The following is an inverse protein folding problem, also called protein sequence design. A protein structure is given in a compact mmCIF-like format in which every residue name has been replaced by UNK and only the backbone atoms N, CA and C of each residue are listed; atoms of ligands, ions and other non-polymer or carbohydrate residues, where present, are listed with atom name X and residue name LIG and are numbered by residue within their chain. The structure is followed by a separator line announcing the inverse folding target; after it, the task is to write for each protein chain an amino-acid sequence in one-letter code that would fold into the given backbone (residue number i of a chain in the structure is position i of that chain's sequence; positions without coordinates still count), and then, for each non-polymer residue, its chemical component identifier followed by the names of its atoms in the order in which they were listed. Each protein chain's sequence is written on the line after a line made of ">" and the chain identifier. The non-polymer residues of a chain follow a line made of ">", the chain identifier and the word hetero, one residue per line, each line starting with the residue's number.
data_IF_164675383509
#
_entry.id   IF_164675383509
#
_cell.length_a   1.000
_cell.length_b   1.000
_cell.length_c   1.000
_cell.angle_alpha   90.00
_cell.angle_beta   90.00
_cell.angle_gamma   90.00
#
_symmetry.space_group_name_H-M   'P 1'
#
loop_
_entity.id
_entity.type
_entity.pdbx_description
1 polymer ?
#
# COMPACT_ATOMS: atom_id res chain seq x y z
N UNK A 1 -33.16 25.35 50.00
CA UNK A 1 -32.87 25.86 48.84
C UNK A 1 -31.51 25.18 48.39
N UNK A 2 -31.63 24.26 47.35
CA UNK A 2 -30.81 23.84 45.70
C UNK A 2 -29.48 23.19 46.93
N UNK A 3 -29.36 22.28 46.86
CA UNK A 3 -28.98 21.20 45.67
C UNK A 3 -27.56 21.10 45.28
N UNK A 4 -27.13 19.76 44.85
CA UNK A 4 -25.21 19.83 44.51
C UNK A 4 -24.84 20.09 43.27
N UNK A 5 -23.37 20.06 43.01
CA UNK A 5 -22.56 19.60 42.43
C UNK A 5 -23.41 19.48 40.52
N UNK A 6 -22.61 20.27 39.68
CA UNK A 6 -22.63 20.29 38.57
C UNK A 6 -21.37 20.10 37.77
N UNK A 7 -20.95 18.51 37.40
CA UNK A 7 -19.96 18.46 36.72
C UNK A 7 -20.38 18.85 34.96
N UNK A 8 -20.02 19.12 34.29
CA UNK A 8 -20.22 19.66 32.80
C UNK A 8 -18.67 19.70 32.26
N UNK A 9 -17.83 18.61 31.99
CA UNK A 9 -18.74 18.01 30.46
C UNK A 9 -18.28 19.18 29.54
N UNK A 10 -17.57 18.85 29.06
CA UNK A 10 -17.26 19.31 27.46
C UNK A 10 -15.73 19.81 26.94
N UNK A 11 -14.59 18.89 27.11
CA UNK A 11 -13.86 18.55 25.95
C UNK A 11 -13.25 17.43 25.68
N UNK A 12 -14.03 16.14 25.33
CA UNK A 12 -13.82 14.98 24.46
C UNK A 12 -13.74 14.60 23.47
N UNK A 13 -13.42 15.44 22.91
CA UNK A 13 -13.64 15.23 21.60
C UNK A 13 -12.43 14.79 20.10
N UNK A 14 -11.26 15.20 20.50
CA UNK A 14 -10.08 15.20 19.73
C UNK A 14 -8.94 14.08 19.87
N UNK A 15 -9.17 13.22 20.73
CA UNK A 15 -7.71 12.24 21.00
C UNK A 15 -8.31 11.10 20.63
N UNK A 16 -9.79 10.55 19.95
CA UNK A 16 -10.43 9.18 19.46
C UNK A 16 -10.12 9.16 17.73
N UNK A 17 -9.62 9.63 17.29
CA UNK A 17 -9.89 10.02 15.69
C UNK A 17 -8.03 9.24 15.67
N UNK A 18 -7.22 9.77 16.35
CA UNK A 18 -6.09 9.21 16.06
C UNK A 18 -5.77 7.67 16.40
N UNK A 19 -6.36 6.46 16.73
CA UNK A 19 -6.30 5.09 17.05
C UNK A 19 -6.92 4.66 15.83
N UNK A 20 -7.90 5.45 14.73
CA UNK A 20 -7.98 4.59 13.87
C UNK A 20 -7.15 4.71 12.38
N UNK A 21 -6.16 5.89 12.38
CA UNK A 21 -5.51 6.17 11.38
C UNK A 21 -4.28 4.67 10.46
N UNK A 22 -4.97 4.49 9.13
CA UNK A 22 -4.28 3.71 8.44
C UNK A 22 -3.05 3.64 8.04
N UNK A 23 -2.14 2.70 8.40
CA UNK A 23 -0.62 3.21 8.00
C UNK A 23 -0.25 4.30 6.89
N UNK A 24 0.10 5.59 6.81
CA UNK A 24 0.29 6.24 5.78
C UNK A 24 1.42 5.66 4.84
N UNK A 25 0.42 5.45 3.80
CA UNK A 25 1.09 4.71 1.90
C UNK A 25 2.51 5.77 2.14
N UNK A 26 3.12 6.59 2.40
CA UNK A 26 4.17 7.35 2.91
C UNK A 26 4.10 8.02 1.01
N UNK A 27 4.52 9.32 1.59
CA UNK A 27 4.38 10.29 0.02
C UNK A 27 5.14 9.81 -0.55
N UNK A 28 5.13 8.69 -1.25
CA UNK A 28 6.16 8.98 -2.80
C UNK A 28 5.44 9.33 -3.59
N UNK A 29 5.27 10.21 -3.83
CA UNK A 29 4.84 11.40 -5.11
C UNK A 29 6.18 11.16 -6.21
N UNK A 30 6.09 10.73 -7.13
CA UNK A 30 6.86 10.93 -8.36
C UNK A 30 8.28 12.00 -7.88
N UNK A 31 9.21 10.96 -7.50
CA UNK A 31 10.58 12.28 -7.89
C UNK A 31 11.07 13.26 -7.47
N UNK A 32 11.53 13.44 -5.94
CA UNK A 32 12.37 14.43 -6.00
C UNK A 32 13.20 14.52 -4.10
N UNK A 33 13.92 13.66 -4.14
CA UNK A 33 15.08 14.74 -3.76
C UNK A 33 16.50 14.01 -3.57
N UNK A 34 17.40 14.18 -3.93
CA UNK A 34 19.25 13.45 -3.78
C UNK A 34 19.27 13.55 -2.35
N UNK A 35 20.17 12.09 -2.28
CA UNK A 35 20.73 12.12 -0.78
C UNK A 35 20.35 11.24 0.28
N UNK A 36 19.28 10.00 0.16
CA UNK A 36 19.56 8.70 0.95
C UNK A 36 19.15 8.12 0.15
N UNK A 37 19.50 6.82 0.17
CA UNK A 37 19.21 5.61 -0.44
C UNK A 37 17.84 5.19 -0.98
N UNK A 38 17.33 5.44 -2.00
CA UNK A 38 16.09 4.84 -2.41
C UNK A 38 16.60 3.86 -3.47
N UNK A 39 16.05 3.01 -2.71
CA UNK A 39 16.30 1.78 -2.73
C UNK A 39 15.05 1.24 -3.86
N UNK A 40 14.53 2.18 -4.72
CA UNK A 40 13.68 1.82 -5.68
C UNK A 40 12.71 0.81 -5.62
N UNK A 41 12.07 0.10 -4.34
CA UNK A 41 11.04 -1.02 -4.46
C UNK A 41 9.51 -0.05 -4.81
N UNK A 42 8.67 -0.74 -4.77
CA UNK A 42 6.97 -0.29 -4.74
C UNK A 42 7.02 -0.44 -2.99
N UNK A 43 6.32 0.47 -2.74
CA UNK A 43 6.29 0.95 -1.33
C UNK A 43 7.10 0.17 -0.26
N UNK A 44 7.82 1.76 0.10
CA UNK A 44 9.03 1.33 1.19
C UNK A 44 8.20 0.38 2.50
N UNK A 45 8.43 -0.32 2.83
CA UNK A 45 7.81 -0.97 3.67
C UNK A 45 6.46 -1.18 4.33
N UNK A 46 5.52 -0.40 3.84
CA UNK A 46 4.35 -0.82 4.19
C UNK A 46 3.47 -1.87 3.84
N UNK A 47 3.45 -2.28 2.77
CA UNK A 47 3.45 -3.69 1.99
C UNK A 47 4.33 -3.63 0.67
N UNK A 48 4.70 -4.87 0.03
CA UNK A 48 5.76 -5.10 -0.79
C UNK A 48 5.63 -6.46 -1.34
N UNK A 49 6.09 -6.82 -2.70
CA UNK A 49 6.50 -8.30 -2.87
C UNK A 49 7.70 -8.61 -2.84
N UNK A 50 8.14 -9.94 -2.21
CA UNK A 50 9.40 -10.54 -1.94
C UNK A 50 9.15 -11.98 -2.84
N UNK A 51 10.37 -12.89 -2.66
CA UNK A 51 10.76 -14.17 -3.29
C UNK A 51 9.45 -14.67 -2.56
N UNK A 52 8.75 -16.09 -3.16
CA UNK A 52 8.36 -16.85 -2.45
C UNK A 52 8.60 -18.20 -2.02
N UNK A 53 9.88 -17.98 -2.15
CA UNK A 53 10.56 -19.41 -2.12
C UNK A 53 10.31 -20.81 -2.50
N UNK A 54 9.53 -20.62 -3.73
CA UNK A 54 9.38 -21.82 -4.75
C UNK A 54 10.04 -21.79 -6.20
N UNK A 55 10.20 -19.90 -5.92
CA UNK A 55 11.49 -19.37 -7.38
C UNK A 55 9.98 -18.56 -8.07
N UNK A 56 9.04 -17.89 -7.31
CA UNK A 56 7.66 -17.03 -7.93
C UNK A 56 8.12 -15.79 -7.07
N UNK A 57 6.90 -14.52 -7.20
CA UNK A 57 6.80 -13.49 -6.33
C UNK A 57 5.70 -13.53 -5.32
N UNK A 58 5.95 -13.49 -4.06
CA UNK A 58 4.62 -13.63 -3.09
C UNK A 58 4.78 -12.13 -2.54
N UNK A 59 3.25 -12.20 -1.99
CA UNK A 59 2.90 -10.39 -1.21
C UNK A 59 3.34 -10.69 0.05
N UNK A 60 3.76 -9.88 0.62
CA UNK A 60 3.94 -9.13 2.31
C UNK A 60 3.58 -8.10 2.65
N UNK A 61 2.95 -8.24 3.22
CA UNK A 61 2.04 -7.06 3.77
C UNK A 61 2.26 -5.97 4.87
N UNK A 62 3.67 -6.32 5.87
CA UNK A 62 3.76 -6.14 6.48
C UNK A 62 3.10 -5.04 7.65
N UNK A 63 3.12 -3.66 7.27
CA UNK A 63 2.46 -2.87 8.50
C UNK A 63 0.85 -2.68 7.66
N UNK A 64 0.35 -3.27 7.20
CA UNK A 64 -1.09 -3.54 6.16
C UNK A 64 -1.51 -4.97 6.95
N UNK A 65 -0.54 -5.78 7.32
CA UNK A 65 -1.25 -7.40 8.08
C UNK A 65 -2.14 -6.47 9.02
N UNK A 66 -3.88 -7.06 8.84
CA UNK A 66 -4.64 -7.08 9.87
C UNK A 66 -5.23 -6.05 9.90
N UNK A 67 -4.93 -5.37 8.72
CA UNK A 67 -5.81 -3.84 8.10
C UNK A 67 -7.32 -3.96 8.14
N UNK A 68 -7.90 -3.36 9.34
CA UNK A 68 -9.38 -3.97 9.21
C UNK A 68 -10.62 -3.46 7.58
N UNK A 69 -11.60 -3.64 8.27
CA UNK A 69 -12.57 -3.06 7.03
C UNK A 69 -12.56 -3.25 5.88
N UNK A 70 -11.70 -4.28 5.47
CA UNK A 70 -11.39 -5.05 4.12
C UNK A 70 -10.16 -4.76 3.21
N UNK A 71 -9.68 -3.17 3.63
CA UNK A 71 -8.46 -2.62 3.73
C UNK A 71 -7.45 -4.25 3.07
N UNK A 72 -7.01 -5.07 3.84
CA UNK A 72 -6.11 -5.96 3.70
C UNK A 72 -5.86 -6.65 2.80
N UNK A 73 -7.02 -7.01 1.97
CA UNK A 73 -7.65 -7.41 0.98
C UNK A 73 -7.50 -6.86 -0.34
N UNK A 74 -7.90 -5.24 0.06
CA UNK A 74 -7.30 -4.59 -1.76
C UNK A 74 -6.21 -3.91 -1.63
N UNK A 75 -4.86 -3.95 -0.69
CA UNK A 75 -3.55 -3.57 -0.56
C UNK A 75 -2.84 -5.31 -0.88
N UNK A 76 -3.65 -6.35 -0.95
CA UNK A 76 -2.90 -7.46 -1.23
C UNK A 76 -3.15 -7.33 -2.75
N UNK A 77 -4.44 -6.97 -3.12
CA UNK A 77 -4.14 -7.13 -4.57
C UNK A 77 -3.65 -5.69 -5.52
N UNK A 78 -3.23 -4.83 -4.78
CA UNK A 78 -2.15 -3.93 -5.29
C UNK A 78 -1.02 -4.73 -5.00
N UNK A 79 -0.17 -5.60 -4.71
CA UNK A 79 0.89 -6.18 -4.17
C UNK A 79 1.00 -6.70 -5.57
N UNK A 80 -0.24 -7.85 -5.51
CA UNK A 80 -0.04 -9.29 -6.71
C UNK A 80 0.05 -8.43 -7.89
N UNK A 81 -1.03 -7.10 -8.37
CA UNK A 81 -0.58 -6.55 -9.23
C UNK A 81 1.10 -6.41 -9.77
N UNK A 82 1.90 -5.88 -9.13
CA UNK A 82 3.51 -6.04 -9.47
C UNK A 82 3.48 -6.88 -9.21
N UNK A 83 3.25 -7.86 -8.71
CA UNK A 83 3.83 -9.27 -8.30
C UNK A 83 3.54 -9.98 -10.16
N UNK A 84 1.88 -9.20 -11.04
CA UNK A 84 2.48 -9.81 -12.07
C UNK A 84 3.31 -9.17 -13.00
N UNK A 85 3.50 -8.01 -12.75
CA UNK A 85 4.40 -6.98 -13.85
C UNK A 85 5.92 -7.32 -13.71
N UNK A 86 6.42 -7.86 -12.53
CA UNK A 86 7.47 -8.50 -12.01
C UNK A 86 8.11 -9.94 -12.40
N UNK A 87 6.69 -10.63 -12.35
CA UNK A 87 6.99 -11.76 -13.13
C UNK A 87 7.21 -11.67 -14.70
N UNK A 88 6.64 -10.89 -15.12
CA UNK A 88 6.27 -10.35 -16.89
C UNK A 88 7.97 -9.77 -17.09
N UNK A 89 8.64 -8.92 -16.25
CA UNK A 89 9.76 -8.50 -16.87
C UNK A 89 11.16 -8.98 -16.55
N UNK A 90 11.08 -10.23 -15.52
CA UNK A 90 12.00 -10.73 -14.32
C UNK A 90 11.69 -11.97 -14.52
N UNK A 91 11.09 -12.89 -15.05
CA UNK A 91 10.58 -14.08 -15.56
C UNK A 91 11.41 -15.41 -14.22
N UNK A 92 12.86 -15.05 -14.19
CA UNK A 92 13.76 -15.62 -13.02
C UNK A 92 14.05 -15.00 -12.14
N UNK A 93 13.56 -13.81 -11.85
CA UNK A 93 13.95 -12.81 -10.50
C UNK A 93 14.26 -13.49 -9.38
N UNK A 94 13.07 -14.26 -9.19
CA UNK A 94 13.22 -15.27 -7.54
C UNK A 94 14.00 -16.62 -8.08
N UNK A 95 14.72 -17.08 -9.04
CA UNK A 95 15.72 -17.89 -9.21
C UNK A 95 17.23 -17.71 -8.90
N UNK A 96 17.84 -18.37 -8.46
CA UNK A 96 19.60 -18.27 -8.58
C UNK A 96 20.11 -18.56 -10.14
N UNK A 97 21.21 -18.49 -10.06
CA UNK A 97 21.99 -18.53 -11.78
C UNK A 97 21.99 -20.55 -11.51
N UNK A 98 22.17 -20.84 -10.81
CA UNK A 98 21.79 -22.63 -11.09
C UNK A 98 20.32 -23.26 -11.05
N UNK A 99 19.47 -22.24 -11.38
CA UNK A 99 17.88 -22.40 -11.69
C UNK A 99 17.26 -22.57 -10.05
N UNK A 100 18.09 -23.31 -8.94
CA UNK A 100 17.18 -23.01 -7.43
C UNK A 100 16.42 -21.60 -7.28
N UNK A 101 15.80 -22.35 -6.76
CA UNK A 101 14.40 -21.32 -6.14
C UNK A 101 15.44 -20.29 -4.77
N UNK A 102 15.32 -18.96 -5.30
CA UNK A 102 15.76 -18.20 -3.60
C UNK A 102 14.74 -18.44 -2.21
N UNK A 103 15.29 -18.33 -1.23
CA UNK A 103 13.98 -18.09 0.00
C UNK A 103 13.10 -17.27 0.12
N UNK A 104 11.70 -17.91 0.91
CA UNK A 104 10.85 -16.82 0.80
C UNK A 104 11.58 -15.59 1.34
N UNK A 105 11.23 -14.10 0.90
CA UNK A 105 11.18 -13.03 1.53
C UNK A 105 12.38 -12.50 1.32
N UNK A 106 13.29 -13.24 0.08
CA UNK A 106 14.22 -12.79 -0.72
C UNK A 106 14.23 -11.70 -1.78
N UNK A 107 14.84 -10.86 -1.91
CA UNK A 107 14.95 -9.49 -2.84
C UNK A 107 14.87 -9.99 -3.64
N UNK A 108 13.37 -9.33 -4.56
CA UNK A 108 13.34 -9.23 -5.89
C UNK A 108 14.58 -8.00 -6.46
N UNK A 109 14.08 -8.54 -8.08
CA UNK A 109 15.42 -7.69 -8.94
C UNK A 109 14.90 -6.16 -8.53
N UNK A 110 15.56 -5.38 -9.20
CA UNK A 110 15.63 -3.63 -9.11
C UNK A 110 16.21 -3.34 -10.40
N UNK A 111 15.95 -1.84 -10.60
CA UNK A 111 16.80 -1.11 -11.55
C UNK A 111 16.90 -2.34 -13.22
N UNK A 112 17.66 -1.21 -13.78
CA UNK A 112 18.09 -1.54 -14.70
C UNK A 112 17.40 -0.44 -16.04
N UNK A 113 17.89 -0.63 -17.50
CA UNK A 113 17.22 0.43 -18.47
C UNK A 113 15.39 0.45 -18.68
N UNK A 114 14.76 1.67 -18.28
CA UNK A 114 13.60 1.91 -18.08
C UNK A 114 12.89 1.56 -16.88
N UNK A 115 13.54 1.34 -15.53
CA UNK A 115 13.37 0.92 -14.38
C UNK A 115 12.05 2.17 -13.76
N UNK A 116 12.61 3.38 -13.81
CA UNK A 116 11.22 4.48 -13.70
C UNK A 116 10.42 4.48 -14.21
N UNK A 117 10.04 3.91 -15.74
CA UNK A 117 8.83 3.91 -16.38
C UNK A 117 8.16 2.56 -15.85
N UNK A 118 9.13 1.68 -16.06
CA UNK A 118 7.81 0.98 -16.13
C UNK A 118 7.67 0.60 -14.35
N UNK A 119 8.67 1.19 -12.93
CA UNK A 119 7.47 1.49 -11.85
C UNK A 119 6.39 2.08 -11.63
N UNK A 120 6.83 3.39 -12.50
CA UNK A 120 5.42 4.65 -12.69
C UNK A 120 4.15 3.65 -13.15
N UNK A 121 4.77 3.00 -14.31
CA UNK A 121 3.24 1.91 -15.05
C UNK A 121 2.97 1.31 -14.37
N UNK A 122 3.95 0.22 -13.52
CA UNK A 122 3.29 -0.61 -12.82
C UNK A 122 2.73 -0.08 -10.95
N UNK A 123 2.48 0.97 -10.68
CA UNK A 123 2.02 1.55 -9.55
C UNK A 123 0.87 2.06 -10.19
N UNK A 124 0.75 2.32 -11.21
CA UNK A 124 -1.09 3.13 -11.85
C UNK A 124 -1.40 1.92 -12.58
N UNK A 125 -1.13 0.53 -12.59
CA UNK A 125 -1.62 -0.66 -12.56
C UNK A 125 -2.24 -1.16 -11.13
N UNK A 126 -1.56 -1.04 -10.40
CA UNK A 126 -1.55 -1.45 -9.03
C UNK A 126 -2.89 -0.41 -8.26
N UNK A 127 -2.55 0.54 -8.31
CA UNK A 127 -3.80 1.33 -8.01
C UNK A 127 -4.95 1.32 -8.75
N UNK A 128 -4.91 1.39 -10.10
CA UNK A 128 -6.63 0.95 -10.75
C UNK A 128 -6.86 -0.28 -10.27
N UNK A 129 -6.32 -1.10 -10.16
CA UNK A 129 -6.94 -2.26 -9.46
C UNK A 129 -7.27 -2.20 -8.04
N UNK A 130 -6.95 -1.63 -7.44
CA UNK A 130 -7.20 -1.14 -5.63
C UNK A 130 -8.34 -0.29 -5.86
N UNK A 131 -8.46 0.66 -6.24
CA UNK A 131 -9.25 1.62 -6.39
C UNK A 131 -11.07 1.21 -6.13
N UNK A 132 -10.94 -0.02 -7.03
CA UNK A 132 -12.60 -0.33 -7.22
C UNK A 132 -12.72 -1.23 -6.12
N UNK A 133 -11.63 -1.82 -5.34
CA UNK A 133 -11.77 -3.04 -4.24
C UNK A 133 -12.32 -2.24 -3.25
N UNK A 134 -11.79 -1.03 -2.74
CA UNK A 134 -11.86 -0.12 -1.55
C UNK A 134 -13.07 1.13 -1.84
N UNK A 135 -13.56 1.17 -3.08
CA UNK A 135 -14.78 1.28 -3.55
C UNK A 135 -16.14 0.21 -2.53
N UNK A 136 -16.05 -1.23 -2.99
CA UNK A 136 -16.79 -1.73 -2.99
C UNK A 136 -16.51 -2.09 -1.40
N UNK A 137 -15.42 -1.82 -1.06
CA UNK A 137 -15.45 -2.26 0.73
C UNK A 137 -16.04 -1.21 1.23
N UNK A 138 -16.19 0.43 0.79
CA UNK A 138 -17.06 1.63 1.21
C UNK A 138 -18.14 0.97 1.09
N UNK A 139 -19.07 0.72 0.07
CA UNK A 139 -20.44 0.45 -0.34
C UNK A 139 -20.88 -0.20 0.66
N UNK A 140 -20.30 -1.39 1.50
CA UNK A 140 -20.42 -2.30 2.40
C UNK A 140 -20.31 -2.30 3.87
N UNK A 141 -19.04 -0.99 3.75
CA UNK A 141 -18.51 -0.40 5.41
C UNK A 141 -19.83 -0.77 6.24
N UNK A 142 -19.54 -0.32 7.70
CA UNK A 142 -20.20 -0.19 8.84
C UNK A 142 -20.05 1.37 9.08
N UNK A 143 -21.19 1.93 9.78
CA UNK A 143 -20.75 3.36 9.91
C UNK A 143 -19.70 3.85 10.84
N UNK A 144 -18.69 2.28 11.55
CA UNK A 144 -17.21 2.96 11.98
C UNK A 144 -16.69 2.78 10.98
N UNK A 145 -16.66 1.83 10.13
CA UNK A 145 -15.45 1.82 9.19
C UNK A 145 -15.59 2.41 8.00
N UNK A 146 -16.71 3.28 7.98
CA UNK A 146 -17.33 4.54 6.54
C UNK A 146 -15.57 5.30 7.01
N UNK A 147 -15.54 6.17 7.74
CA UNK A 147 -14.52 7.53 7.90
C UNK A 147 -13.16 6.31 7.52
N UNK A 148 -12.93 5.19 7.78
CA UNK A 148 -11.26 4.92 7.84
C UNK A 148 -11.26 4.29 6.24
N UNK A 149 -12.14 3.85 5.99
CA UNK A 149 -12.37 2.99 4.08
C UNK A 149 -12.26 4.37 3.23
N UNK A 150 -13.11 5.39 3.30
CA UNK A 150 -13.03 6.58 2.69
C UNK A 150 -12.06 7.35 3.04
N UNK A 151 -11.20 7.37 4.16
CA UNK A 151 -9.71 8.32 4.09
C UNK A 151 -8.71 7.34 3.31
N UNK A 152 -8.96 6.07 3.32
CA UNK A 152 -7.76 5.21 2.67
C UNK A 152 -7.89 5.13 1.19
N UNK A 153 -9.49 4.88 0.87
CA UNK A 153 -9.61 5.19 -0.74
C UNK A 153 -9.43 7.10 -1.15
N UNK A 154 -9.76 7.74 -0.35
CA UNK A 154 -9.41 9.13 -1.04
C UNK A 154 -7.68 8.93 -1.38
N UNK A 155 -7.02 9.03 -0.79
CA UNK A 155 -5.37 8.87 -0.91
C UNK A 155 -4.80 7.40 -1.60
N UNK A 156 -5.92 6.63 -1.64
CA UNK A 156 -5.13 5.73 -3.51
C UNK A 156 -5.69 6.14 -4.41
N UNK A 157 -6.61 7.12 -4.30
CA UNK A 157 -7.04 8.04 -5.28
C UNK A 157 -6.33 9.07 -5.59
N UNK A 158 -5.49 9.59 -4.72
CA UNK A 158 -4.52 10.92 -4.82
C UNK A 158 -3.54 10.20 -5.70
N UNK A 159 -2.53 9.13 -5.40
CA UNK A 159 -2.43 8.07 -5.76
C UNK A 159 -2.10 7.67 -7.09
N UNK A 160 -3.10 7.05 -7.04
CA UNK A 160 -3.38 7.15 -8.93
C UNK A 160 -3.20 7.50 -9.44
N UNK A 161 -4.13 9.00 -9.45
CA UNK A 161 -3.83 10.18 -10.44
C UNK A 161 -2.21 10.82 -10.48
N UNK A 162 -1.69 10.35 -9.13
CA UNK A 162 0.00 10.86 -9.51
C UNK A 162 0.74 9.95 -10.72
N UNK A 163 0.34 8.85 -10.35
CA UNK A 163 0.91 7.96 -11.48
C UNK A 163 0.38 7.82 -12.66
N UNK A 164 -0.62 7.93 -12.69
CA UNK A 164 -1.66 7.79 -14.11
C UNK A 164 -1.07 9.12 -14.65
N UNK A 165 -1.71 10.06 -14.32
CA UNK A 165 -1.70 11.24 -15.14
C UNK A 165 -0.74 12.18 -15.50
N UNK A 166 0.14 11.47 -15.66
CA UNK A 166 1.39 11.64 -16.75
C UNK A 166 2.24 13.39 -15.56
N UNK A 167 1.53 13.65 -14.66
CA UNK A 167 2.32 14.17 -13.52
C UNK A 167 3.60 13.85 -12.80
N UNK A 168 4.87 13.83 -13.53
CA UNK A 168 5.93 13.98 -12.79
C UNK A 168 6.85 14.52 -13.49
#
# INVERSE_FOLDING_TARGET
>A
MSRPFRKSLESETDDELEKLGAPSRGEQACGLRQGLAHDGRPHQGAATIVCDGSGDYGVQLNSWAGAKCGIEDCVRRHEESHAKDWRKRWPDGCKNADGTSKPAGAQIPLGGPGYDDFLKKSECDAYTTEVPCEEAALAGATKECKPYVQGVLDDTKKQQKSYCGGGC
#
